data_IF_509887179797
#
_entry.id   IF_509887179797
#
_cell.length_a   1.000
_cell.length_b   1.000
_cell.length_c   1.000
_cell.angle_alpha   90.00
_cell.angle_beta   90.00
_cell.angle_gamma   90.00
#
_symmetry.space_group_name_H-M   'P 1'
#
loop_
_entity.id
_entity.type
_entity.pdbx_description
1 polymer ?
#
# COMPACT_ATOMS: atom_id res chain seq x y z
N UNK A 1 21.82 -8.52 4.21
CA UNK A 1 22.38 -6.94 3.65
C UNK A 1 21.66 -6.32 5.63
N UNK A 2 22.60 -5.63 5.81
CA UNK A 2 21.83 -4.91 7.53
C UNK A 2 21.51 -3.51 6.34
N UNK A 3 20.11 -3.60 7.16
CA UNK A 3 18.91 -2.36 6.34
C UNK A 3 19.62 -0.87 7.23
N UNK A 4 20.11 -0.52 6.63
CA UNK A 4 20.26 0.67 7.70
C UNK A 4 19.04 1.89 7.72
N UNK A 5 19.05 3.13 8.49
CA UNK A 5 17.99 3.75 8.47
C UNK A 5 17.52 4.48 7.80
N UNK A 6 18.76 5.45 7.49
CA UNK A 6 18.57 5.66 5.36
C UNK A 6 17.52 5.13 4.46
N UNK A 7 18.17 3.71 4.41
CA UNK A 7 16.93 2.99 3.76
C UNK A 7 15.93 2.73 3.93
N UNK A 8 15.47 2.79 5.62
CA UNK A 8 14.08 2.34 5.35
C UNK A 8 13.54 3.89 5.82
N UNK A 9 13.86 5.30 5.72
CA UNK A 9 13.64 6.37 5.71
C UNK A 9 13.03 6.64 4.24
N UNK A 10 14.11 6.06 3.42
CA UNK A 10 14.17 6.12 1.84
C UNK A 10 12.73 5.69 1.34
N UNK A 11 12.49 4.24 1.73
CA UNK A 11 11.27 3.53 1.32
C UNK A 11 10.31 4.07 1.78
N UNK A 12 10.17 4.68 2.80
CA UNK A 12 8.75 5.30 3.45
C UNK A 12 8.51 6.69 2.94
N UNK A 13 9.37 7.42 2.24
CA UNK A 13 9.22 8.64 1.83
C UNK A 13 8.85 8.58 0.55
N UNK A 14 9.79 7.66 -0.36
CA UNK A 14 9.28 7.60 -2.04
C UNK A 14 7.90 6.69 -2.17
N UNK A 15 7.83 5.91 -1.67
CA UNK A 15 6.74 4.71 -1.79
C UNK A 15 5.50 5.50 -1.00
N UNK A 16 5.22 6.58 -0.22
CA UNK A 16 4.46 7.51 0.18
C UNK A 16 3.92 8.38 -0.65
N UNK A 17 5.37 9.26 -1.02
CA UNK A 17 5.43 9.96 -2.01
C UNK A 17 4.40 9.68 -3.47
N UNK A 18 4.90 8.44 -4.00
CA UNK A 18 4.78 7.85 -5.64
C UNK A 18 2.93 7.62 -5.33
N UNK A 19 2.64 7.21 -4.00
CA UNK A 19 1.03 6.55 -3.52
C UNK A 19 0.34 7.83 -4.11
N UNK A 20 1.07 8.60 -3.23
CA UNK A 20 0.04 10.61 -2.72
C UNK A 20 -0.19 10.88 -4.51
N UNK A 21 1.31 11.04 -5.06
CA UNK A 21 1.17 11.41 -6.62
C UNK A 21 0.22 10.53 -7.35
N UNK A 22 0.38 9.20 -7.63
CA UNK A 22 -0.19 8.70 -8.42
C UNK A 22 -1.64 9.03 -8.01
N UNK A 23 -2.36 8.90 -7.04
CA UNK A 23 -3.60 9.51 -6.70
C UNK A 23 -3.87 11.14 -6.91
N UNK A 24 -2.97 12.05 -6.83
CA UNK A 24 -3.14 13.31 -7.15
C UNK A 24 -3.46 13.64 -8.59
N UNK A 25 -2.90 12.73 -9.38
CA UNK A 25 -3.02 12.78 -10.77
C UNK A 25 -4.00 12.38 -11.20
N UNK A 26 -4.71 11.45 -10.98
CA UNK A 26 -6.23 11.33 -11.09
C UNK A 26 -7.04 11.51 -10.91
N UNK A 27 -7.01 11.73 -9.31
CA UNK A 27 -7.99 12.56 -8.29
C UNK A 27 -8.46 13.91 -8.21
N UNK A 28 -6.72 14.35 -7.68
CA UNK A 28 -6.93 15.78 -7.83
C UNK A 28 -6.28 15.90 -6.06
N UNK A 29 -7.15 16.94 -5.91
CA UNK A 29 -6.74 17.36 -4.01
C UNK A 29 -7.96 16.76 -3.13
N UNK A 30 -8.55 15.71 -3.45
CA UNK A 30 -9.33 14.44 -2.97
C UNK A 30 -9.09 13.58 -2.58
N UNK A 31 -7.45 13.30 -2.77
CA UNK A 31 -6.59 12.23 -1.74
C UNK A 31 -6.38 12.92 -0.57
N UNK A 32 -6.02 14.16 0.06
CA UNK A 32 -6.85 15.04 1.03
C UNK A 32 -7.07 14.65 2.11
N UNK A 33 -8.56 14.52 1.74
CA UNK A 33 -9.76 14.55 2.01
C UNK A 33 -9.98 12.91 2.70
N UNK A 34 -9.97 13.67 4.48
CA UNK A 34 -10.32 12.13 5.25
C UNK A 34 -11.61 11.55 5.28
N UNK A 35 -12.70 12.21 4.81
CA UNK A 35 -13.82 11.69 4.51
C UNK A 35 -14.35 11.09 3.42
N UNK A 36 -13.21 11.40 2.23
CA UNK A 36 -13.30 10.17 0.63
C UNK A 36 -12.87 8.94 0.84
N UNK A 37 -13.22 8.01 0.41
CA UNK A 37 -12.47 6.91 -0.36
C UNK A 37 -11.45 7.34 -0.65
N UNK A 38 -10.69 7.94 -1.02
CA UNK A 38 -9.57 8.44 -2.05
C UNK A 38 -8.49 9.03 -0.92
N UNK A 39 -9.07 8.87 0.28
CA UNK A 39 -7.67 9.10 1.09
C UNK A 39 -7.04 7.58 1.41
N UNK A 40 -7.63 6.95 0.86
CA UNK A 40 -6.73 5.53 0.90
C UNK A 40 -5.27 5.88 -0.01
N UNK A 41 -5.32 6.58 -0.64
CA UNK A 41 -3.90 6.82 -1.43
C UNK A 41 -2.91 7.10 -0.18
N UNK A 42 -3.10 8.04 0.24
CA UNK A 42 -2.35 8.64 1.52
C UNK A 42 -2.27 7.39 2.41
N UNK A 43 -3.08 7.28 2.89
CA UNK A 43 -3.35 6.03 4.09
C UNK A 43 -2.48 4.75 4.21
N UNK A 44 -3.21 4.30 3.01
CA UNK A 44 -2.56 2.74 2.40
C UNK A 44 -0.63 2.96 1.80
N UNK A 45 -0.58 4.27 1.54
CA UNK A 45 0.75 4.77 0.87
C UNK A 45 1.43 5.02 2.17
N UNK A 46 1.46 5.42 3.14
CA UNK A 46 2.18 5.25 4.73
C UNK A 46 2.20 4.28 4.74
N UNK A 47 1.49 3.08 5.40
CA UNK A 47 0.77 2.18 5.87
C UNK A 47 1.73 0.57 4.89
N UNK A 48 1.50 1.13 3.57
CA UNK A 48 2.14 -0.02 3.26
C UNK A 48 4.03 0.12 2.77
N UNK A 49 4.08 1.59 3.04
CA UNK A 49 5.24 1.62 3.08
C UNK A 49 6.36 1.25 3.94
N UNK A 50 5.77 1.76 5.26
CA UNK A 50 6.00 1.68 6.59
C UNK A 50 6.58 -0.27 6.73
N UNK A 51 5.29 -0.63 6.48
CA UNK A 51 5.38 -2.07 6.60
C UNK A 51 6.38 -2.85 5.68
N UNK A 52 6.56 -2.20 4.14
CA UNK A 52 7.09 -2.55 3.13
C UNK A 52 9.01 -2.72 4.00
N UNK A 53 9.19 -1.25 4.80
CA UNK A 53 10.46 -1.17 5.45
C UNK A 53 10.77 -1.64 6.41
N UNK A 54 9.90 -2.59 7.04
CA UNK A 54 10.20 -3.15 8.32
C UNK A 54 10.26 -4.95 8.16
N UNK A 55 9.28 -4.94 7.11
CA UNK A 55 9.20 -6.46 6.45
C UNK A 55 11.15 -6.69 6.25
N UNK A 56 11.60 -5.81 5.15
CA UNK A 56 12.71 -5.71 4.79
C UNK A 56 13.90 -6.18 5.73
N UNK A 57 13.56 -5.21 6.90
CA UNK A 57 14.50 -4.95 8.12
C UNK A 57 14.12 -6.59 8.97
N UNK A 58 13.23 -7.22 8.30
CA UNK A 58 12.86 -8.44 9.10
C UNK A 58 12.65 -8.79 10.67
N UNK A 59 12.20 -7.62 10.72
CA UNK A 59 11.01 -7.04 12.06
C UNK A 59 10.00 -7.18 12.03
N UNK A 60 9.61 -8.45 12.15
CA UNK A 60 8.11 -8.95 11.80
C UNK A 60 7.20 -8.40 13.43
N UNK A 61 8.03 -8.70 14.64
CA UNK A 61 7.18 -7.92 15.90
C UNK A 61 7.28 -6.08 15.18
N UNK A 62 7.85 -5.86 14.97
CA UNK A 62 7.58 -4.00 14.99
C UNK A 62 6.16 -4.17 13.77
N UNK A 63 6.70 -5.01 12.47
CA UNK A 63 5.43 -4.58 11.48
C UNK A 63 3.73 -4.95 12.18
N UNK A 64 3.84 -5.73 12.91
CA UNK A 64 2.52 -6.55 13.09
C UNK A 64 2.30 -5.17 14.45
N UNK A 65 3.23 -4.66 15.51
CA UNK A 65 3.04 -3.41 16.34
C UNK A 65 2.82 -1.69 15.32
N UNK A 66 3.21 -1.80 14.42
CA UNK A 66 3.00 -0.45 13.66
C UNK A 66 1.87 -0.70 13.07
N UNK A 67 1.16 -1.27 13.01
CA UNK A 67 0.19 -1.69 11.73
C UNK A 67 -0.94 -1.91 12.45
N UNK A 68 -0.85 -2.68 13.69
CA UNK A 68 -2.24 -2.28 14.57
C UNK A 68 -2.60 -0.88 15.36
N UNK A 69 -1.31 -0.02 15.58
CA UNK A 69 -1.02 1.20 15.90
C UNK A 69 -1.56 2.08 14.73
N UNK A 70 -1.29 1.67 13.54
CA UNK A 70 -2.19 2.63 12.38
C UNK A 70 -3.53 2.28 11.80
N UNK A 71 -3.48 1.15 12.04
CA UNK A 71 -5.67 0.66 12.17
C UNK A 71 -5.78 1.22 13.00
N UNK A 72 -5.35 1.67 13.94
CA UNK A 72 -6.14 2.00 15.29
C UNK A 72 -7.05 3.47 15.23
N UNK A 73 -5.19 4.15 14.77
CA UNK A 73 -5.50 5.40 14.49
C UNK A 73 -5.89 6.19 13.66
N UNK A 74 -6.43 5.16 11.90
CA UNK A 74 -7.11 5.73 11.11
C UNK A 74 -8.46 5.00 11.23
N UNK A 75 -8.75 3.77 12.57
CA UNK A 75 -10.19 3.60 12.50
C UNK A 75 -10.61 5.04 13.47
N UNK A 76 -10.09 5.47 14.10
CA UNK A 76 -10.32 6.40 14.96
C UNK A 76 -10.89 8.00 14.42
N UNK A 77 -9.68 8.16 13.92
CA UNK A 77 -9.67 9.30 12.70
C UNK A 77 -10.51 9.64 11.64
N UNK A 78 -11.51 8.41 11.33
CA UNK A 78 -12.07 8.33 10.58
C UNK A 78 -13.85 8.32 10.68
N UNK A 79 -13.87 8.44 12.80
CA UNK A 79 -15.08 8.67 13.38
C UNK A 79 -15.79 7.24 13.22
N UNK A 80 -14.72 5.93 13.70
CA UNK A 80 -15.26 4.52 13.91
C UNK A 80 -16.49 3.72 13.55
N UNK A 81 -16.74 4.05 12.10
CA UNK A 81 -17.53 3.71 11.18
C UNK A 81 -17.10 2.55 10.26
N UNK A 82 -18.04 1.47 9.93
CA UNK A 82 -17.59 0.17 9.07
C UNK A 82 -16.12 -0.37 9.61
N UNK A 83 -16.13 -0.53 10.53
CA UNK A 83 -14.95 -1.41 10.99
C UNK A 83 -14.70 -2.39 10.93
N UNK A 84 -15.27 -3.81 10.36
CA UNK A 84 -15.13 -4.89 9.56
C UNK A 84 -14.62 -4.08 7.81
N UNK A 85 -15.31 -3.48 7.24
CA UNK A 85 -14.94 -2.86 6.23
C UNK A 85 -13.15 -2.52 5.70
N UNK A 86 -12.76 -1.72 6.81
CA UNK A 86 -11.80 -1.37 6.79
C UNK A 86 -10.56 -2.50 7.13
N UNK A 87 -10.76 -3.33 8.43
CA UNK A 87 -10.27 -4.11 8.67
C UNK A 87 -9.85 -5.04 7.27
N UNK A 88 -10.99 -5.94 6.66
CA UNK A 88 -10.25 -6.45 5.93
C UNK A 88 -9.50 -5.17 4.47
N UNK A 89 -9.60 -4.26 4.30
CA UNK A 89 -9.08 -3.45 3.80
C UNK A 89 -7.21 -3.41 4.24
N UNK A 90 -7.21 -3.11 5.27
CA UNK A 90 -6.18 -3.00 5.98
C UNK A 90 -5.50 -4.22 5.72
N UNK A 91 -6.10 -5.22 6.06
CA UNK A 91 -5.10 -6.45 6.17
C UNK A 91 -5.01 -7.00 5.04
N UNK A 92 -5.67 -6.38 3.75
CA UNK A 92 -5.43 -7.10 2.41
C UNK A 92 -3.99 -6.25 1.86
N UNK A 93 -3.86 -5.00 2.15
CA UNK A 93 -2.99 -4.03 2.06
C UNK A 93 -1.63 -4.68 2.78
N UNK A 94 -1.83 -5.09 3.87
CA UNK A 94 -0.23 -5.59 5.01
C UNK A 94 -0.11 -6.73 4.12
N UNK A 95 -0.89 -7.78 3.62
CA UNK A 95 -0.94 -8.96 2.84
C UNK A 95 0.07 -8.95 1.85
N UNK A 96 -0.82 -7.68 1.11
CA UNK A 96 0.22 -7.73 -0.21
C UNK A 96 1.60 -7.11 -0.46
N UNK A 97 1.80 -6.38 0.78
CA UNK A 97 3.14 -5.72 0.56
C UNK A 97 4.40 -6.73 1.46
N UNK A 98 3.12 -7.85 2.07
CA UNK A 98 4.40 -8.61 2.59
C UNK A 98 4.88 -9.65 1.38
N UNK A 99 3.72 -10.16 0.71
CA UNK A 99 4.04 -11.44 -0.24
C UNK A 99 4.87 -10.69 -1.34
N UNK A 100 4.78 -9.13 -1.22
CA UNK A 100 5.34 -8.70 -2.16
C UNK A 100 7.10 -8.63 -1.87
N UNK A 101 7.18 -7.90 -0.81
CA UNK A 101 8.27 -7.91 0.31
C UNK A 101 9.16 -9.24 -0.06
N UNK A 102 8.60 -10.81 0.47
CA UNK A 102 9.18 -11.87 0.77
C UNK A 102 9.21 -12.79 -0.69
N UNK A 103 8.36 -12.40 -1.34
CA UNK A 103 8.19 -13.46 -2.62
C UNK A 103 8.50 -13.01 -4.11
N UNK A 104 8.46 -11.82 -4.28
CA UNK A 104 9.15 -10.91 -5.56
C UNK A 104 9.55 -10.22 -5.01
N UNK A 105 9.87 -9.43 -4.66
CA UNK A 105 10.99 -8.51 -4.80
C UNK A 105 12.63 -9.13 -4.25
N UNK A 106 12.96 -9.83 -3.34
CA UNK A 106 14.29 -10.60 -3.48
C UNK A 106 14.58 -11.78 -5.19
N UNK A 107 13.18 -12.51 -5.49
CA UNK A 107 13.58 -13.08 -6.74
C UNK A 107 13.92 -11.68 -8.09
N UNK A 108 13.22 -11.05 -8.27
CA UNK A 108 13.09 -10.33 -9.47
C UNK A 108 14.47 -8.80 -9.55
N UNK A 109 15.42 -8.95 -8.86
CA UNK A 109 16.01 -7.87 -8.97
C UNK A 109 16.63 -7.05 -10.35
N UNK A 110 16.93 -8.19 -11.29
CA UNK A 110 16.82 -7.68 -12.65
C UNK A 110 16.26 -7.16 -13.33
N UNK A 111 14.83 -7.60 -12.98
CA UNK A 111 13.35 -7.14 -13.77
C UNK A 111 12.41 -5.58 -12.73
N UNK A 112 13.37 -4.81 -12.77
CA UNK A 112 12.88 -3.42 -11.58
C UNK A 112 11.61 -2.85 -12.92
N UNK A 113 11.38 -2.84 -13.86
CA UNK A 113 10.22 -1.92 -14.40
C UNK A 113 9.33 -2.98 -14.08
N UNK A 114 9.12 -4.05 -14.02
CA UNK A 114 8.03 -5.20 -13.73
C UNK A 114 7.65 -5.14 -12.45
N UNK A 115 8.15 -5.31 -11.23
CA UNK A 115 8.25 -5.23 -10.03
C UNK A 115 6.65 -4.12 -9.84
N UNK A 116 7.03 -2.88 -10.13
CA UNK A 116 6.18 -2.32 -9.61
C UNK A 116 4.33 -2.26 -10.15
N UNK A 117 4.37 -3.22 -11.21
CA UNK A 117 3.29 -3.39 -11.69
C UNK A 117 3.02 -5.17 -11.38
N UNK A 118 3.71 -5.86 -10.41
CA UNK A 118 3.24 -6.66 -9.60
C UNK A 118 2.63 -6.50 -8.38
N UNK A 119 3.22 -5.50 -7.89
CA UNK A 119 2.78 -5.30 -6.83
C UNK A 119 0.93 -4.68 -7.30
N UNK A 120 1.22 -3.58 -8.22
CA UNK A 120 -0.15 -2.93 -8.77
C UNK A 120 -1.61 -4.06 -8.61
N UNK A 121 -0.59 -5.27 -9.54
CA UNK A 121 -1.72 -6.34 -10.09
C UNK A 121 -2.26 -6.89 -8.52
N UNK A 122 -1.36 -7.10 -7.84
CA UNK A 122 -1.24 -7.87 -6.49
C UNK A 122 -2.48 -6.72 -5.38
N UNK A 123 -2.51 -5.84 -5.53
CA UNK A 123 -3.38 -4.59 -4.68
C UNK A 123 -4.61 -4.69 -5.61
N UNK A 124 -5.02 -4.92 -6.77
CA UNK A 124 -6.09 -4.52 -7.42
C UNK A 124 -6.68 -5.60 -7.43
N UNK A 125 -6.20 -7.18 -7.80
CA UNK A 125 -6.79 -8.54 -7.32
C UNK A 125 -7.41 -8.59 -6.02
N UNK A 126 -6.35 -8.03 -5.02
CA UNK A 126 -6.75 -7.91 -3.63
C UNK A 126 -8.02 -7.22 -3.26
N UNK A 127 -8.00 -5.91 -3.25
CA UNK A 127 -9.25 -5.16 -3.55
C UNK A 127 -10.48 -5.65 -4.01
N UNK A 128 -10.42 -5.97 -5.28
CA UNK A 128 -11.53 -6.49 -6.22
C UNK A 128 -11.71 -7.89 -5.15
N UNK A 129 -11.00 -8.64 -4.80
CA UNK A 129 -11.79 -9.81 -4.16
C UNK A 129 -12.13 -9.54 -2.22
N UNK A 130 -11.81 -8.57 -1.72
CA UNK A 130 -12.22 -7.54 -0.58
C UNK A 130 -13.79 -7.08 -1.01
N UNK A 131 -13.78 -6.29 -2.11
CA UNK A 131 -14.93 -5.41 -2.42
C UNK A 131 -16.14 -6.35 -2.79
N UNK A 132 -15.35 -8.02 -3.16
CA UNK A 132 -16.65 -8.79 -3.68
C UNK A 132 -17.20 -9.71 -2.17
N UNK A 133 -16.36 -9.72 -1.23
CA UNK A 133 -16.84 -10.47 0.60
C UNK A 133 -17.81 -9.53 0.75
N UNK A 134 -17.24 -8.09 0.66
CA UNK A 134 -17.60 -7.28 1.39
C UNK A 134 -19.39 -6.81 1.10
N UNK A 135 -19.86 -7.37 -0.16
CA UNK A 135 -20.92 -6.76 -0.76
C UNK A 135 -21.65 -8.16 -0.76
N UNK A 136 -20.91 -8.65 -0.78
CA UNK A 136 -22.06 -9.99 -0.42
C UNK A 136 -22.43 -9.98 1.20
N UNK A 137 -21.71 -9.97 2.03
CA UNK A 137 -21.63 -9.83 3.22
C UNK A 137 -22.95 -8.25 3.85
N UNK A 138 -23.02 -7.30 3.06
CA UNK A 138 -23.59 -6.58 3.18
C UNK A 138 -25.03 -6.46 2.12
N UNK A 139 -24.71 -7.42 1.43
CA UNK A 139 -26.27 -7.37 0.34
C UNK A 139 -26.61 -6.84 -0.44
N UNK A 140 -25.18 -6.02 -1.13
CA UNK A 140 -25.43 -4.71 -1.50
C UNK A 140 -26.00 -4.89 -2.68
N UNK A 141 -26.98 -4.45 -3.37
CA UNK A 141 -27.06 -4.75 -5.20
C UNK A 141 -26.13 -4.01 -5.83
N UNK A 142 -25.47 -3.07 -5.58
CA UNK A 142 -24.25 -2.84 -6.94
C UNK A 142 -23.42 -3.53 -6.81
N UNK A 143 -23.17 -4.98 -6.72
CA UNK A 143 -22.42 -6.21 -7.25
C UNK A 143 -21.50 -6.15 -8.69
N UNK A 144 -22.03 -5.05 -9.46
CA UNK A 144 -21.30 -5.76 -11.03
C UNK A 144 -20.73 -3.84 -11.05
N UNK A 145 -20.74 -3.24 -10.00
CA UNK A 145 -20.13 -1.38 -10.00
C UNK A 145 -19.03 -1.25 -9.09
N UNK A 146 -19.39 -1.99 -8.25
CA UNK A 146 -18.31 -1.32 -7.12
C UNK A 146 -17.16 -2.17 -6.94
N UNK A 147 -16.72 -3.29 -7.45
CA UNK A 147 -15.63 -3.76 -7.91
C UNK A 147 -14.49 -3.13 -8.70
N UNK A 148 -15.17 -2.73 -9.96
CA UNK A 148 -14.75 -1.85 -10.84
C UNK A 148 -14.30 -0.82 -10.60
N UNK A 149 -14.85 0.06 -9.61
CA UNK A 149 -14.43 1.12 -9.22
C UNK A 149 -13.44 1.46 -8.30
N UNK A 150 -13.26 -0.28 -7.42
CA UNK A 150 -11.90 -0.19 -6.27
C UNK A 150 -11.23 -0.86 -6.86
N UNK A 151 -11.09 -1.56 -7.73
CA UNK A 151 -9.60 -2.04 -8.70
C UNK A 151 -8.83 -0.99 -9.14
N UNK A 152 -9.07 -0.11 -9.86
CA UNK A 152 -8.27 0.67 -10.35
C UNK A 152 -7.69 1.61 -9.44
N UNK A 153 -8.46 1.90 -8.05
CA UNK A 153 -7.65 2.57 -6.79
C UNK A 153 -6.92 2.02 -6.19
N UNK A 154 -7.14 0.49 -5.83
CA UNK A 154 -5.60 -1.06 -5.60
C UNK A 154 -4.83 -0.38 -6.59
N UNK A 155 -5.06 -0.60 -7.58
CA UNK A 155 -3.91 -0.85 -8.69
C UNK A 155 -2.98 0.32 -8.72
N UNK A 156 -3.48 1.81 -8.69
CA UNK A 156 -2.84 2.71 -8.28
C UNK A 156 -2.34 2.70 -7.39
N UNK A 157 -2.69 2.52 -6.37
CA UNK A 157 -1.90 2.76 -5.07
C UNK A 157 -0.69 1.69 -5.09
N UNK A 158 -0.85 0.50 -5.46
CA UNK A 158 -0.01 -0.91 -5.25
C UNK A 158 1.35 -0.22 -6.46
N UNK A 159 0.75 0.14 -7.61
CA UNK A 159 1.34 1.20 -8.37
C UNK A 159 2.41 1.76 -8.00
N UNK A 160 2.05 2.94 -7.31
CA UNK A 160 2.97 4.25 -6.70
C UNK A 160 3.86 3.74 -5.67
N UNK A 161 3.24 2.69 -4.92
CA UNK A 161 4.13 2.20 -3.82
C UNK A 161 5.23 1.47 -4.77
N UNK A 162 5.13 1.03 -5.38
CA UNK A 162 6.04 -0.08 -6.11
C UNK A 162 7.36 1.25 -6.84
N UNK A 163 6.66 1.95 -7.74
CA UNK A 163 7.53 2.92 -8.21
C UNK A 163 8.29 3.57 -6.98
N UNK A 164 7.83 4.29 -6.25
CA UNK A 164 8.83 4.37 -4.78
C UNK A 164 9.59 3.76 -4.31
N UNK A 165 9.63 1.99 -4.00
CA UNK A 165 10.50 1.51 -3.65
C UNK A 165 11.62 1.49 -4.59
N UNK A 166 11.41 1.16 -6.15
CA UNK A 166 12.18 1.34 -7.51
C UNK A 166 13.16 2.48 -7.11
N UNK A 167 12.27 3.71 -6.70
CA UNK A 167 12.91 4.85 -6.72
C UNK A 167 13.87 4.84 -5.35
N UNK A 168 13.67 4.63 -4.20
CA UNK A 168 14.31 4.75 -2.86
C UNK A 168 15.24 3.76 -3.34
N UNK A 169 15.71 2.27 -4.16
CA UNK A 169 16.66 1.49 -4.50
C UNK A 169 17.63 2.11 -5.16
N UNK A 170 16.82 2.84 -6.26
CA UNK A 170 18.17 3.64 -7.25
C UNK A 170 18.76 4.87 -6.21
N UNK A 171 18.47 5.44 -5.66
CA UNK A 171 18.96 6.59 -4.51
C UNK A 171 19.99 5.90 -3.64
N UNK A 172 19.23 4.68 -3.07
CA UNK A 172 20.65 4.61 -2.22
C UNK A 172 21.73 3.67 -2.53
N UNK A 173 21.33 2.85 -4.06
CA UNK A 173 22.62 2.69 -4.96
C UNK A 173 23.57 3.69 -5.39
N UNK A 174 23.27 4.72 -5.85
CA UNK A 174 23.91 6.02 -6.35
C UNK A 174 24.60 6.55 -5.23
N UNK A 175 23.95 6.87 -3.98
CA UNK A 175 24.34 7.22 -2.38
C UNK A 175 25.55 6.43 -1.73
N UNK A 176 25.62 5.65 -2.12
CA UNK A 176 26.79 4.76 -1.26
C UNK A 176 27.58 4.57 -2.37
N UNK A 177 27.58 4.97 -3.65
CA UNK A 177 28.98 5.41 -4.58
C UNK A 177 29.79 6.31 -4.40
N UNK A 178 29.66 7.29 -3.34
CA UNK A 178 30.00 8.06 -3.31
C UNK A 178 30.58 8.35 -1.73
#
# INVERSE_FOLDING_TARGET
MKINFKTLFSFILFGTAASILSGFVFFGTNVFNLRSPLFQFLSFGVVGSVSFALFRANRLRDVIFANVLFFLILFIASGNRFFLTRLFYFAVVVFSVFAYSEWVYPKLQSLKLVRPLILAGFFAICFLLVTLILTVLYHTKAMHVLPFRNMPIGFLIGLGLGIGFEISEYVIQKGVGK
#
